data_IF_047454641159
#
_entry.id   IF_047454641159
#
_cell.length_a   1.000
_cell.length_b   1.000
_cell.length_c   1.000
_cell.angle_alpha   90.00
_cell.angle_beta   90.00
_cell.angle_gamma   90.00
#
_symmetry.space_group_name_H-M   'P 1'
#
loop_
_entity.id
_entity.type
_entity.pdbx_description
1 polymer ?
#
# COMPACT_ATOMS: atom_id res chain seq x y z
N UNK A 1 10.42 -5.43 -9.07
CA UNK A 1 9.55 -6.05 -8.05
C UNK A 1 8.30 -6.18 -8.99
N UNK A 2 8.05 -7.53 -9.30
CA UNK A 2 6.33 -7.00 -10.04
C UNK A 2 5.48 -6.86 -8.96
N UNK A 3 4.18 -5.76 -9.55
CA UNK A 3 3.00 -5.10 -9.05
C UNK A 3 1.82 -4.82 -9.75
N UNK A 4 0.88 -4.87 -9.14
CA UNK A 4 -0.24 -4.76 -10.17
C UNK A 4 -1.14 -3.38 -9.84
N UNK A 5 -1.36 -2.57 -10.68
CA UNK A 5 -1.61 -1.20 -10.14
C UNK A 5 -3.35 -1.42 -10.77
N UNK A 6 -4.16 -0.86 -10.25
CA UNK A 6 -5.42 -0.78 -10.45
C UNK A 6 -5.75 1.09 -10.17
N UNK A 7 -6.74 1.74 -11.39
CA UNK A 7 -7.57 3.02 -11.23
C UNK A 7 -8.42 2.32 -11.09
N UNK A 8 -9.14 2.98 -10.15
CA UNK A 8 -10.15 3.34 -9.83
C UNK A 8 -11.59 4.48 -9.81
N UNK A 9 -12.13 4.80 -10.94
CA UNK A 9 -12.41 5.76 -11.07
C UNK A 9 -14.19 5.67 -10.33
N UNK A 10 -14.44 4.98 -9.45
CA UNK A 10 -15.55 4.77 -8.75
C UNK A 10 -16.17 6.65 -7.98
N UNK A 11 -17.52 6.73 -8.21
CA UNK A 11 -18.12 7.60 -7.35
C UNK A 11 -17.70 7.89 -5.61
N UNK A 12 -17.36 8.62 -5.11
CA UNK A 12 -16.92 8.94 -3.62
C UNK A 12 -17.38 8.42 -2.49
N UNK A 13 -16.39 6.94 -2.71
CA UNK A 13 -16.27 6.18 -1.60
C UNK A 13 -15.29 6.98 -0.76
N UNK A 14 -15.14 7.40 0.36
CA UNK A 14 -14.13 8.36 1.51
C UNK A 14 -13.21 7.06 1.59
N UNK A 15 -12.85 6.69 1.11
CA UNK A 15 -11.91 5.36 1.91
C UNK A 15 -10.76 5.82 2.69
N UNK A 16 -10.58 7.19 3.08
CA UNK A 16 -9.76 7.87 4.27
C UNK A 16 -10.14 7.20 5.38
N UNK A 17 -11.70 7.05 5.70
CA UNK A 17 -11.95 6.46 6.89
C UNK A 17 -11.40 5.07 7.56
N UNK A 18 -11.03 4.61 5.90
CA UNK A 18 -11.22 3.06 6.01
C UNK A 18 -9.82 2.63 6.08
N UNK A 19 -9.06 3.53 5.91
CA UNK A 19 -7.42 2.99 6.01
C UNK A 19 -6.60 3.76 6.88
N UNK A 20 -5.52 3.51 6.94
CA UNK A 20 -4.35 4.37 7.14
C UNK A 20 -3.49 4.92 6.38
N UNK A 21 -3.09 6.00 7.09
CA UNK A 21 -1.77 6.56 6.57
C UNK A 21 -0.77 6.08 6.72
N UNK A 22 0.30 5.79 5.95
CA UNK A 22 2.05 5.18 5.71
C UNK A 22 2.11 5.94 7.11
N UNK A 23 2.53 6.76 7.96
CA UNK A 23 2.82 7.33 9.27
C UNK A 23 1.99 6.61 10.25
N UNK A 24 0.70 6.53 10.35
CA UNK A 24 -0.19 5.71 11.29
C UNK A 24 0.26 4.71 11.28
N UNK A 25 0.15 3.50 10.03
CA UNK A 25 0.98 2.26 9.82
C UNK A 25 2.06 1.93 10.80
N UNK A 26 3.17 2.87 10.32
CA UNK A 26 4.00 2.92 10.69
C UNK A 26 4.53 2.95 12.48
N UNK A 27 3.95 3.70 12.75
CA UNK A 27 3.77 3.71 13.90
C UNK A 27 3.19 2.77 14.45
N UNK A 28 1.53 2.41 14.51
CA UNK A 28 1.00 0.90 14.98
C UNK A 28 1.68 -0.42 14.93
N UNK A 29 2.24 -0.32 13.43
CA UNK A 29 3.00 -1.79 13.69
C UNK A 29 4.23 -1.66 14.37
N UNK A 30 4.79 -0.63 14.52
CA UNK A 30 6.05 -0.81 15.79
C UNK A 30 5.64 -1.03 17.16
N UNK A 31 4.48 0.16 17.53
CA UNK A 31 4.04 -0.32 18.86
C UNK A 31 3.47 -1.60 19.00
N UNK A 32 2.77 -1.87 18.01
CA UNK A 32 2.25 -3.72 18.03
C UNK A 32 3.47 -4.49 18.22
N UNK A 33 4.50 -4.42 17.49
CA UNK A 33 5.39 -5.57 17.47
C UNK A 33 6.37 -5.17 18.34
N UNK A 34 6.59 -4.17 19.23
CA UNK A 34 7.02 -4.20 20.17
C UNK A 34 6.40 -4.57 21.60
N UNK A 35 4.85 -4.98 21.65
CA UNK A 35 4.45 -5.45 22.51
C UNK A 35 4.67 -7.40 22.56
N UNK A 36 5.06 -7.92 21.80
CA UNK A 36 5.79 -9.60 21.29
C UNK A 36 6.87 -9.53 20.52
N UNK A 37 7.99 -8.83 20.98
CA UNK A 37 8.61 -9.15 19.64
C UNK A 37 9.44 -10.49 19.59
N UNK A 38 9.49 -11.13 19.96
CA UNK A 38 9.72 -13.07 19.46
C UNK A 38 9.03 -13.48 18.54
N UNK A 39 7.35 -13.29 19.26
CA UNK A 39 6.43 -13.78 18.40
C UNK A 39 6.67 -13.21 16.88
N UNK A 40 6.36 -11.45 16.52
CA UNK A 40 6.81 -11.15 15.42
C UNK A 40 8.04 -11.10 14.73
N UNK A 41 9.23 -10.90 15.39
CA UNK A 41 10.21 -11.67 14.73
C UNK A 41 10.15 -13.03 14.31
N UNK A 42 9.38 -13.93 14.63
CA UNK A 42 9.27 -15.02 14.19
C UNK A 42 8.22 -15.11 12.67
N UNK A 43 7.36 -14.02 12.91
CA UNK A 43 6.10 -14.21 12.08
C UNK A 43 6.85 -13.21 10.65
N UNK A 44 7.02 -11.98 11.15
CA UNK A 44 7.23 -10.55 10.09
C UNK A 44 8.59 -10.57 9.90
N UNK A 45 9.07 -10.84 10.69
CA UNK A 45 11.04 -10.55 10.68
C UNK A 45 11.66 -9.65 11.37
N UNK A 46 12.21 -8.78 10.94
CA UNK A 46 13.02 -7.71 11.28
C UNK A 46 12.21 -6.89 11.66
N UNK A 47 11.70 -5.51 12.47
CA UNK A 47 10.95 -4.66 12.74
C UNK A 47 11.53 -3.45 11.71
N UNK A 48 12.65 -3.09 12.32
CA UNK A 48 13.29 -2.01 10.71
C UNK A 48 13.76 -2.03 9.94
N UNK A 49 13.49 -3.55 9.27
CA UNK A 49 13.76 -3.54 7.83
C UNK A 49 12.25 -3.54 7.48
N UNK A 50 11.33 -4.07 7.56
CA UNK A 50 9.88 -3.85 7.54
C UNK A 50 9.48 -2.60 7.27
N UNK A 51 10.06 -1.79 8.13
CA UNK A 51 9.35 -0.05 8.41
C UNK A 51 10.07 0.71 6.49
N UNK A 52 11.57 -0.09 6.47
CA UNK A 52 11.89 0.42 5.50
C UNK A 52 11.69 -0.32 3.93
N UNK A 53 10.74 -1.24 4.16
CA UNK A 53 10.41 -1.77 2.76
C UNK A 53 9.04 -0.99 3.08
N UNK A 54 8.49 -1.00 3.85
CA UNK A 54 6.96 0.10 3.30
C UNK A 54 8.18 1.46 2.60
N UNK A 55 9.20 2.31 3.42
CA UNK A 55 9.08 3.16 2.89
C UNK A 55 9.74 2.96 1.68
N UNK A 56 10.31 2.35 1.10
CA UNK A 56 10.96 1.79 -0.09
C UNK A 56 9.73 1.90 -1.14
N UNK A 57 8.68 0.84 -0.84
CA UNK A 57 7.92 0.82 -1.43
C UNK A 57 6.82 2.15 -1.99
N UNK A 58 6.78 2.95 -0.69
CA UNK A 58 6.12 4.11 -1.16
C UNK A 58 7.07 4.95 -1.76
N UNK A 59 7.79 5.26 -1.74
CA UNK A 59 9.05 5.78 -3.04
C UNK A 59 8.97 5.51 -4.36
N UNK A 60 8.92 4.21 -4.85
CA UNK A 60 9.18 3.82 -6.18
C UNK A 60 7.53 3.52 -6.39
N UNK A 61 6.37 4.24 -6.20
CA UNK A 61 4.82 3.64 -6.09
C UNK A 61 4.48 4.87 -6.41
N UNK A 62 4.99 5.93 -5.58
CA UNK A 62 4.68 7.80 -5.97
C UNK A 62 5.64 8.18 -7.44
N UNK A 63 6.57 7.49 -7.55
CA UNK A 63 7.78 7.66 -8.70
C UNK A 63 6.77 7.44 -10.01
N UNK A 64 6.15 5.97 -10.22
CA UNK A 64 5.02 5.55 -10.80
C UNK A 64 4.31 6.61 -11.19
N UNK A 65 3.33 6.96 -10.13
CA UNK A 65 2.30 7.23 -9.98
C UNK A 65 2.49 9.21 -10.76
N UNK A 66 3.35 9.56 -10.47
CA UNK A 66 4.00 11.17 -11.13
C UNK A 66 4.41 10.69 -12.54
N UNK A 67 4.88 9.53 -12.70
CA UNK A 67 5.13 9.81 -14.48
C UNK A 67 3.54 8.77 -15.16
N UNK A 68 2.57 8.90 -14.16
CA UNK A 68 1.43 8.28 -14.61
C UNK A 68 0.17 9.13 -15.11
N UNK A 69 0.42 9.98 -14.22
CA UNK A 69 -0.56 11.15 -14.31
C UNK A 69 -0.11 12.73 -14.78
N UNK A 70 -0.87 13.51 -15.21
CA UNK A 70 -0.89 14.77 -15.21
C UNK A 70 -0.28 15.84 -14.23
N UNK A 71 -1.06 15.76 -12.88
CA UNK A 71 -1.33 15.71 -11.68
C UNK A 71 -1.13 15.31 -10.75
N UNK A 72 -0.10 14.73 -9.65
CA UNK A 72 -0.24 14.16 -8.98
C UNK A 72 -0.30 14.41 -7.80
N UNK A 73 -0.97 15.79 -7.18
CA UNK A 73 -1.41 16.45 -5.92
C UNK A 73 -2.69 15.22 -5.64
N UNK A 74 -2.40 14.68 -4.15
CA UNK A 74 -2.91 14.07 -3.53
C UNK A 74 -4.07 14.75 -3.13
N UNK A 75 -5.43 14.08 -2.31
CA UNK A 75 -6.27 14.56 -1.75
C UNK A 75 -6.39 14.33 -0.23
N UNK A 76 -5.24 13.16 -0.11
CA UNK A 76 -5.45 12.82 1.29
C UNK A 76 -3.75 12.38 1.44
N UNK A 77 -2.97 11.79 2.58
CA UNK A 77 -1.90 11.60 2.70
C UNK A 77 -1.85 10.00 1.68
N UNK A 78 -0.76 9.38 1.29
CA UNK A 78 -0.49 8.04 1.04
C UNK A 78 -1.06 7.12 1.85
N UNK A 79 -2.26 6.18 1.83
CA UNK A 79 -2.57 5.39 2.76
C UNK A 79 -1.97 3.79 2.33
N UNK A 80 -2.85 3.06 3.26
CA UNK A 80 -1.49 1.46 3.54
C UNK A 80 -2.61 0.71 3.57
N UNK A 81 -2.32 -0.51 3.76
CA UNK A 81 -2.99 -1.82 3.94
C UNK A 81 -2.71 -3.03 3.75
N UNK A 82 -2.46 -3.37 4.97
CA UNK A 82 -2.22 -5.21 4.40
C UNK A 82 -3.12 -5.96 3.77
N UNK A 83 -2.55 -6.65 3.12
CA UNK A 83 -2.96 -8.32 2.98
C UNK A 83 -2.62 -9.40 3.42
N UNK A 84 -3.22 -10.20 3.85
CA UNK A 84 -3.10 -11.80 4.19
C UNK A 84 -2.38 -12.36 3.41
N UNK A 85 -1.03 -12.58 4.00
CA UNK A 85 -0.17 -13.62 3.18
C UNK A 85 -0.10 -14.62 3.23
N UNK A 86 -1.64 -15.53 4.12
CA UNK A 86 -1.51 -16.77 4.87
C UNK A 86 -0.48 -17.24 5.20
N UNK A 87 -0.08 -18.56 5.40
CA UNK A 87 1.03 -19.25 5.71
C UNK A 87 2.41 -18.85 6.00
N UNK A 88 2.63 -17.40 4.74
CA UNK A 88 3.98 -17.16 4.60
C UNK A 88 4.53 -16.30 5.31
N UNK A 89 5.35 -17.32 6.46
CA UNK A 89 6.49 -16.56 7.39
C UNK A 89 7.53 -15.60 6.98
N UNK A 90 7.82 -14.94 7.47
CA UNK A 90 9.09 -14.03 7.14
C UNK A 90 8.76 -12.55 6.51
N UNK A 91 7.56 -12.37 5.95
CA UNK A 91 7.14 -10.94 5.51
C UNK A 91 5.84 -10.56 5.50
N UNK A 92 5.57 -9.54 6.17
CA UNK A 92 3.67 -8.89 5.51
C UNK A 92 4.00 -8.07 4.06
N UNK A 93 2.33 -8.69 3.64
CA UNK A 93 2.59 -7.87 2.21
C UNK A 93 1.46 -6.81 2.70
N UNK A 94 1.72 -5.55 2.11
CA UNK A 94 1.02 -4.32 1.69
C UNK A 94 0.75 -3.72 0.35
N UNK A 95 -0.58 -3.00 0.19
CA UNK A 95 -0.83 -2.35 -0.87
C UNK A 95 -0.41 -1.10 -0.13
N UNK A 96 0.38 0.02 -1.65
CA UNK A 96 0.28 1.26 -1.44
C UNK A 96 -0.90 1.81 -1.90
N UNK A 97 -2.27 3.22 -1.65
CA UNK A 97 -3.50 3.87 -2.46
C UNK A 97 -2.85 4.86 -2.20
N UNK A 98 -3.15 5.39 -3.28
CA UNK A 98 -3.17 6.88 -4.05
C UNK A 98 -4.28 7.72 -4.26
N UNK A 99 -5.11 9.25 -3.39
CA UNK A 99 -6.32 9.41 -4.08
C UNK A 99 -5.89 10.67 -4.59
N UNK A 100 -6.16 11.19 -5.91
CA UNK A 100 -6.20 12.40 -6.43
C UNK A 100 -6.73 13.46 -6.28
N UNK A 101 -6.47 14.95 -5.87
CA UNK A 101 -7.25 15.57 -5.47
C UNK A 101 -8.33 15.86 -6.63
N UNK A 102 -7.83 16.22 -8.29
CA UNK A 102 -8.42 16.82 -9.20
C UNK A 102 -9.80 15.75 -9.73
N UNK A 103 -9.84 14.72 -9.59
CA UNK A 103 -10.70 13.94 -10.33
C UNK A 103 -11.63 12.66 -9.07
N UNK A 104 -10.46 12.34 -8.05
CA UNK A 104 -10.85 11.57 -7.03
C UNK A 104 -10.20 10.13 -7.65
N UNK A 105 -9.75 9.60 -8.79
CA UNK A 105 -9.30 8.71 -9.13
C UNK A 105 -8.14 8.22 -7.97
N UNK A 106 -8.13 7.27 -7.96
CA UNK A 106 -7.73 6.06 -7.06
C UNK A 106 -6.59 5.09 -7.43
N UNK A 107 -5.57 5.42 -7.20
CA UNK A 107 -4.30 4.10 -7.67
C UNK A 107 -4.30 3.43 -6.52
N UNK A 108 -3.82 2.09 -6.74
CA UNK A 108 -3.60 0.73 -5.85
C UNK A 108 -2.60 -0.09 -6.56
N UNK A 109 -1.74 0.09 -5.60
CA UNK A 109 -0.31 -1.04 -6.07
C UNK A 109 -0.51 -1.89 -5.09
N UNK A 110 -0.02 -3.09 -5.88
CA UNK A 110 -0.38 -4.15 -4.98
C UNK A 110 0.59 -5.37 -5.57
N UNK A 111 1.34 -5.98 -4.23
CA UNK A 111 2.47 -6.87 -4.82
C UNK A 111 1.80 -8.14 -5.24
N UNK A 112 0.65 -8.49 -5.11
CA UNK A 112 -0.12 -9.78 -5.62
C UNK A 112 -1.49 -8.96 -6.69
N UNK A 113 -2.21 -10.25 -7.13
CA UNK A 113 -4.02 -10.06 -7.33
C UNK A 113 -4.74 -9.91 -7.13
N UNK A 114 -5.15 -8.90 -7.00
CA UNK A 114 -6.36 -8.28 -6.34
C UNK A 114 -7.78 -8.24 -7.31
N UNK A 115 -8.16 -9.63 -7.52
CA UNK A 115 -9.05 -10.27 -8.56
C UNK A 115 -10.67 -9.53 -8.31
N UNK A 116 -10.94 -8.81 -7.16
CA UNK A 116 -12.23 -8.04 -7.01
C UNK A 116 -11.88 -6.37 -7.29
N UNK A 117 -10.88 -6.41 -7.62
CA UNK A 117 -10.99 -5.32 -7.97
C UNK A 117 -10.22 -5.17 -9.71
N UNK A 118 -9.80 -6.51 -10.00
CA UNK A 118 -9.96 -6.35 -11.74
C UNK A 118 -11.02 -5.97 -12.45
N UNK A 119 -11.27 -4.69 -12.64
CA UNK A 119 -12.18 -4.08 -13.55
C UNK A 119 -11.51 -3.84 -14.97
N UNK A 120 -11.78 -3.79 -15.82
CA UNK A 120 -11.44 -3.41 -17.74
C UNK A 120 -9.97 -2.66 -17.38
N UNK A 121 -9.39 -2.02 -16.59
CA UNK A 121 -8.11 -1.44 -16.13
C UNK A 121 -7.20 -1.83 -15.22
N UNK A 122 -7.05 -3.00 -14.70
CA UNK A 122 -5.97 -3.73 -14.16
C UNK A 122 -5.01 -4.20 -15.20
N UNK A 123 -3.55 -3.84 -14.19
CA UNK A 123 -2.53 -3.86 -15.14
C UNK A 123 -1.22 -4.19 -14.53
N UNK A 124 -0.56 -5.53 -14.82
CA UNK A 124 0.80 -5.92 -14.49
C UNK A 124 1.58 -4.44 -15.15
N UNK A 125 2.92 -4.39 -13.70
CA UNK A 125 3.85 -3.66 -13.72
C UNK A 125 4.77 -3.37 -13.19
N UNK A 126 6.18 -3.63 -14.09
CA UNK A 126 7.46 -3.50 -13.49
C UNK A 126 8.04 -1.92 -12.53
N UNK A 127 7.95 -2.58 -11.50
CA UNK A 127 8.40 -1.45 -10.72
C UNK A 127 10.40 -1.55 -10.30
#
# INVERSE_FOLDING_TARGET
MKFYRYVLSIPPLDWECCFLSIEEYKQNFANKYNQNIEYYMQVIGDCQQHLVDVDNLAVVTYKDLCASVHSAELRCPAMIFSIPSGDQRGSALFCIMYKLENDGDTFIYSPIPLVHLEQDQAGEIEL
#
